data_IF_949345771645
#
_entry.id   IF_949345771645
#
_cell.length_a   1.000
_cell.length_b   1.000
_cell.length_c   1.000
_cell.angle_alpha   90.00
_cell.angle_beta   90.00
_cell.angle_gamma   90.00
#
_symmetry.space_group_name_H-M   'P 1'
#
loop_
_entity.id
_entity.type
_entity.pdbx_description
1 polymer ?
#
# COMPACT_ATOMS: atom_id res chain seq x y z
N UNK A 1 17.75 -25.52 12.27
CA UNK A 1 17.37 -26.29 10.66
C UNK A 1 17.54 -25.03 9.63
N UNK A 2 18.66 -24.19 9.56
CA UNK A 2 18.56 -23.30 9.25
C UNK A 2 19.80 -23.29 7.45
N UNK A 3 18.89 -23.76 6.45
CA UNK A 3 20.19 -23.85 4.85
C UNK A 3 18.71 -23.89 3.98
N UNK A 4 19.20 -23.24 3.06
CA UNK A 4 18.74 -22.80 1.63
C UNK A 4 17.75 -21.46 1.39
N UNK A 5 18.72 -20.27 1.83
CA UNK A 5 18.24 -19.43 1.11
C UNK A 5 19.17 -19.16 -0.14
N UNK A 6 18.43 -19.46 -1.18
CA UNK A 6 19.34 -19.51 -2.55
C UNK A 6 19.97 -18.81 -2.92
N UNK A 7 21.57 -19.09 -3.39
CA UNK A 7 22.72 -18.07 -3.61
C UNK A 7 21.96 -17.00 -4.55
N UNK A 8 20.81 -17.08 -5.20
CA UNK A 8 20.50 -15.76 -6.01
C UNK A 8 20.29 -14.27 -5.52
N UNK A 9 19.33 -14.82 -4.23
CA UNK A 9 18.49 -13.85 -3.52
C UNK A 9 19.89 -12.65 -2.91
N UNK A 10 20.36 -13.28 -2.44
CA UNK A 10 21.83 -12.65 -1.53
C UNK A 10 23.14 -12.11 -2.68
N UNK A 11 22.45 -12.78 -4.04
CA UNK A 11 23.56 -12.17 -5.14
C UNK A 11 22.58 -10.90 -5.65
N UNK A 12 21.89 -11.11 -5.75
CA UNK A 12 20.76 -9.34 -5.89
C UNK A 12 20.83 -8.45 -5.03
N UNK A 13 20.91 -8.51 -3.82
CA UNK A 13 21.37 -7.87 -2.73
C UNK A 13 22.97 -6.88 -2.44
N UNK A 14 23.71 -8.53 -2.87
CA UNK A 14 25.13 -8.44 -2.87
C UNK A 14 25.80 -7.43 -4.22
N UNK A 15 24.96 -7.59 -5.43
CA UNK A 15 25.35 -6.55 -6.80
C UNK A 15 25.34 -5.04 -6.36
N UNK A 16 24.29 -4.82 -5.08
CA UNK A 16 23.75 -3.45 -4.54
C UNK A 16 24.97 -3.05 -4.22
N UNK A 17 25.52 -3.91 -3.03
CA UNK A 17 26.47 -3.71 -1.87
C UNK A 17 28.37 -4.05 -2.01
N UNK A 18 28.18 -5.06 -3.10
CA UNK A 18 29.98 -5.50 -3.50
C UNK A 18 30.66 -4.29 -4.20
N UNK A 19 29.77 -3.19 -4.39
CA UNK A 19 30.81 -2.79 -5.40
C UNK A 19 31.53 -1.68 -4.12
N UNK A 20 31.85 -1.98 -3.02
CA UNK A 20 32.70 -1.21 -1.70
C UNK A 20 33.95 -1.84 -1.14
N UNK A 21 34.25 -3.15 -1.32
CA UNK A 21 35.19 -3.50 -0.62
C UNK A 21 36.41 -4.23 -2.08
N UNK A 22 37.18 -3.30 -2.28
CA UNK A 22 38.25 -3.99 -2.87
C UNK A 22 39.30 -1.94 -2.63
N UNK A 23 40.51 -2.31 -1.84
CA UNK A 23 41.71 -1.66 -1.46
C UNK A 23 41.51 -0.34 -0.53
N UNK A 24 41.59 -0.94 0.50
CA UNK A 24 42.34 0.19 1.64
C UNK A 24 43.95 -0.75 2.18
N UNK A 25 44.68 -0.40 1.03
CA UNK A 25 46.06 -0.34 1.51
C UNK A 25 47.36 0.85 0.46
N UNK A 26 47.29 1.69 0.97
CA UNK A 26 48.59 2.55 0.94
C UNK A 26 49.14 3.06 -0.79
N UNK A 27 49.21 3.78 -1.00
CA UNK A 27 50.53 4.63 -1.14
C UNK A 27 49.94 6.35 -1.39
N UNK A 28 50.87 7.24 -0.92
CA UNK A 28 50.84 8.82 -0.93
C UNK A 28 51.45 8.70 -2.17
N UNK A 29 50.28 9.50 -3.13
CA UNK A 29 50.48 10.46 -3.83
C UNK A 29 49.20 10.86 -5.05
N UNK A 30 48.66 11.81 -5.31
CA UNK A 30 47.92 12.60 -6.17
C UNK A 30 46.73 12.16 -6.13
N UNK A 31 45.83 13.29 -5.71
CA UNK A 31 44.65 13.82 -5.35
C UNK A 31 44.08 13.30 -7.15
N UNK A 32 43.60 12.33 -7.06
CA UNK A 32 42.12 12.18 -8.17
C UNK A 32 41.37 11.02 -7.32
N UNK A 33 40.25 11.59 -6.34
CA UNK A 33 39.59 10.67 -5.49
C UNK A 33 38.73 9.93 -7.18
N UNK A 34 38.96 8.58 -7.50
CA UNK A 34 38.13 7.67 -8.09
C UNK A 34 36.91 7.79 -7.56
N UNK A 35 35.98 8.47 -8.27
CA UNK A 35 35.09 8.87 -7.95
C UNK A 35 33.81 7.46 -7.94
N UNK A 36 32.84 6.69 -7.02
CA UNK A 36 32.94 5.50 -7.34
C UNK A 36 31.92 5.41 -8.52
N UNK A 37 31.24 4.57 -9.33
CA UNK A 37 30.75 4.24 -10.40
C UNK A 37 29.23 5.05 -9.77
N UNK A 38 28.59 4.38 -8.68
CA UNK A 38 27.34 4.90 -8.09
C UNK A 38 27.45 6.32 -7.65
N UNK A 39 28.58 6.95 -7.03
CA UNK A 39 28.59 8.47 -6.96
C UNK A 39 28.15 9.30 -8.14
N UNK A 40 28.64 8.69 -9.56
CA UNK A 40 28.69 9.67 -10.40
C UNK A 40 27.75 9.18 -11.12
N UNK A 41 27.17 8.28 -10.70
CA UNK A 41 25.50 7.69 -11.25
C UNK A 41 24.55 8.83 -11.19
N UNK A 42 25.18 8.92 -9.82
CA UNK A 42 23.58 9.49 -8.92
C UNK A 42 24.30 10.76 -7.96
N UNK A 43 25.23 11.73 -8.54
CA UNK A 43 25.76 12.59 -7.97
C UNK A 43 25.13 13.95 -8.95
N UNK A 44 24.61 14.94 -7.85
CA UNK A 44 23.95 16.54 -8.71
C UNK A 44 25.52 16.93 -9.60
N UNK A 45 24.56 17.59 -10.93
CA UNK A 45 26.14 17.90 -11.79
C UNK A 45 25.50 19.39 -11.61
N UNK A 46 26.39 20.67 -11.46
CA UNK A 46 25.42 21.97 -10.88
C UNK A 46 25.29 22.63 -12.43
N UNK A 47 23.92 22.65 -12.67
CA UNK A 47 22.93 23.64 -13.58
C UNK A 47 21.98 22.25 -14.29
N UNK A 48 20.95 23.05 -14.21
CA UNK A 48 19.58 22.73 -14.88
C UNK A 48 18.32 22.06 -14.09
N UNK A 49 18.39 20.47 -13.37
CA UNK A 49 17.64 19.78 -12.78
C UNK A 49 18.86 19.59 -11.39
N UNK A 50 17.92 20.25 -10.51
CA UNK A 50 18.50 19.48 -8.92
C UNK A 50 18.29 18.63 -8.64
N UNK A 51 17.36 17.20 -9.15
CA UNK A 51 16.62 16.40 -8.45
C UNK A 51 17.10 15.42 -9.60
N UNK A 52 17.80 14.39 -8.82
CA UNK A 52 18.08 13.02 -9.78
C UNK A 52 16.97 11.68 -9.59
N UNK A 53 16.80 10.97 -9.96
CA UNK A 53 16.15 9.70 -10.21
C UNK A 53 16.53 8.14 -10.44
N UNK A 54 16.35 6.97 -10.18
CA UNK A 54 16.75 5.67 -10.99
C UNK A 54 17.40 5.32 -12.06
N UNK A 55 16.13 6.29 -12.69
CA UNK A 55 16.06 5.99 -14.34
C UNK A 55 17.26 7.03 -14.76
N UNK A 56 17.29 8.18 -14.25
CA UNK A 56 18.51 8.83 -14.81
C UNK A 56 19.93 8.22 -14.43
N UNK A 57 20.45 7.59 -12.89
CA UNK A 57 20.94 6.57 -12.73
C UNK A 57 21.37 5.47 -13.62
N UNK A 58 20.24 4.86 -14.48
CA UNK A 58 20.33 3.84 -14.95
C UNK A 58 20.77 4.38 -16.36
N UNK A 59 20.33 5.42 -17.17
CA UNK A 59 21.07 5.94 -18.62
C UNK A 59 22.14 6.91 -18.27
N UNK A 60 23.08 7.05 -17.05
CA UNK A 60 23.91 7.32 -16.97
C UNK A 60 25.13 6.43 -17.46
N UNK A 61 24.72 5.23 -16.54
CA UNK A 61 25.53 3.56 -16.36
C UNK A 61 25.75 3.11 -17.98
N UNK A 62 24.35 3.11 -17.95
CA UNK A 62 24.36 3.09 -20.04
C UNK A 62 24.38 3.79 -21.15
N UNK A 63 25.23 4.91 -20.44
CA UNK A 63 25.99 6.14 -21.57
C UNK A 63 25.08 6.07 -22.65
N UNK A 64 23.09 5.90 -22.14
CA UNK A 64 22.23 6.23 -23.16
C UNK A 64 21.83 7.94 -23.02
N UNK A 65 21.66 8.43 -24.20
CA UNK A 65 21.48 9.97 -24.36
C UNK A 65 20.15 9.95 -23.78
N UNK A 66 19.25 10.23 -22.78
CA UNK A 66 17.84 10.53 -22.29
C UNK A 66 17.25 11.56 -23.62
N UNK A 67 16.30 10.95 -24.29
CA UNK A 67 15.18 11.53 -24.49
C UNK A 67 14.52 12.68 -23.90
N UNK A 68 15.15 14.03 -24.56
CA UNK A 68 13.89 15.26 -23.58
C UNK A 68 12.76 14.88 -23.31
N UNK A 69 12.04 14.32 -23.87
CA UNK A 69 10.67 14.17 -24.26
C UNK A 69 9.55 14.04 -22.57
N UNK A 70 10.17 13.53 -21.86
CA UNK A 70 9.56 12.80 -20.23
C UNK A 70 9.73 13.72 -19.07
N UNK A 71 9.38 15.18 -19.54
CA UNK A 71 9.78 16.35 -18.41
C UNK A 71 8.69 17.19 -18.37
N UNK A 72 7.93 17.12 -19.69
CA UNK A 72 6.83 18.31 -19.76
C UNK A 72 5.43 17.43 -19.00
N UNK A 73 4.67 18.36 -18.50
CA UNK A 73 3.40 18.19 -17.91
C UNK A 73 2.55 17.17 -18.48
N UNK A 74 2.27 16.47 -18.32
CA UNK A 74 1.42 14.96 -19.40
C UNK A 74 0.18 15.34 -20.25
N UNK A 75 0.69 16.20 -21.34
CA UNK A 75 -0.76 16.95 -22.17
C UNK A 75 -1.25 15.71 -23.07
N UNK A 76 -0.08 14.36 -23.34
CA UNK A 76 -0.90 13.44 -23.78
C UNK A 76 -0.90 12.08 -23.14
N UNK A 77 -1.97 11.04 -23.93
CA UNK A 77 -2.10 9.98 -23.18
C UNK A 77 -0.90 9.46 -23.17
N UNK A 78 -0.58 8.92 -21.72
CA UNK A 78 0.69 7.85 -21.29
C UNK A 78 0.67 6.47 -20.67
N UNK A 79 0.71 5.59 -21.57
CA UNK A 79 0.89 3.75 -20.83
C UNK A 79 2.02 3.77 -20.84
N UNK A 80 2.42 3.15 -19.41
CA UNK A 80 3.91 2.38 -18.49
C UNK A 80 3.80 1.42 -18.38
N UNK A 81 5.12 0.18 -18.43
CA UNK A 81 4.77 -0.72 -17.53
C UNK A 81 6.15 -0.56 -16.53
N UNK A 82 5.71 -1.49 -15.73
CA UNK A 82 6.40 -1.16 -14.07
C UNK A 82 6.52 -2.42 -13.62
N UNK A 83 7.77 -3.51 -14.38
CA UNK A 83 7.60 -4.46 -13.63
C UNK A 83 8.10 -4.22 -12.06
N UNK A 84 8.05 -5.07 -10.77
CA UNK A 84 8.62 -4.50 -9.66
C UNK A 84 8.77 -5.91 -8.60
N UNK A 85 9.41 -6.23 -7.87
CA UNK A 85 9.58 -6.59 -6.74
C UNK A 85 9.37 -6.41 -5.30
N UNK A 86 8.27 -7.36 -4.56
CA UNK A 86 7.84 -6.82 -3.46
C UNK A 86 8.49 -7.68 -2.39
N UNK A 87 7.76 -7.16 -1.31
CA UNK A 87 8.29 -8.27 0.01
C UNK A 87 7.32 -7.94 0.55
N UNK A 88 6.63 -8.59 1.81
CA UNK A 88 6.09 -8.66 2.56
C UNK A 88 6.19 -10.03 3.95
N UNK A 89 5.67 -9.77 4.88
CA UNK A 89 5.28 -10.29 6.17
C UNK A 89 4.61 -11.60 5.76
N UNK A 90 3.23 -11.50 4.92
CA UNK A 90 1.93 -12.14 4.29
C UNK A 90 2.35 -12.82 3.05
N UNK A 91 3.63 -12.21 2.05
CA UNK A 91 3.35 -12.83 0.60
C UNK A 91 4.73 -12.87 0.47
N UNK A 92 5.68 -12.81 1.46
CA UNK A 92 7.18 -13.39 0.92
C UNK A 92 7.83 -12.23 -0.30
N UNK A 93 8.27 -13.40 -1.02
CA UNK A 93 8.62 -12.71 -2.10
C UNK A 93 7.91 -12.52 -3.06
N UNK A 94 7.39 -11.34 -3.59
CA UNK A 94 6.36 -11.41 -4.55
C UNK A 94 6.78 -10.63 -6.02
N UNK A 95 6.49 -10.87 -7.17
CA UNK A 95 7.09 -10.27 -8.86
C UNK A 95 5.63 -10.12 -8.99
N UNK A 96 5.73 -8.69 -9.36
CA UNK A 96 4.78 -8.13 -10.50
C UNK A 96 4.83 -7.49 -11.18
N UNK A 97 3.73 -7.19 -12.37
CA UNK A 97 3.54 -6.07 -13.75
C UNK A 97 2.53 -5.44 -12.86
N UNK A 98 2.57 -4.09 -13.22
CA UNK A 98 2.26 -2.83 -13.23
C UNK A 98 2.37 -2.23 -14.66
N UNK A 99 0.43 -1.92 -15.10
CA UNK A 99 0.37 -1.51 -16.46
C UNK A 99 -0.09 -0.06 -16.13
N UNK A 100 0.47 1.04 -16.30
CA UNK A 100 -0.49 2.55 -15.72
C UNK A 100 -0.55 3.14 -17.08
N UNK A 101 -1.80 3.63 -17.43
CA UNK A 101 -2.26 4.38 -17.77
C UNK A 101 -3.06 5.92 -17.81
N UNK A 102 -2.03 6.82 -17.89
CA UNK A 102 -2.93 8.36 -17.68
C UNK A 102 -3.70 8.50 -18.97
N UNK A 103 -4.54 9.42 -18.77
CA UNK A 103 -5.45 10.02 -19.77
C UNK A 103 -5.63 11.55 -19.27
N UNK A 104 -4.91 12.32 -19.96
CA UNK A 104 -5.28 13.48 -19.71
C UNK A 104 -6.22 14.68 -20.29
N UNK A 105 -7.05 15.22 -19.44
CA UNK A 105 -8.16 15.84 -19.65
C UNK A 105 -7.95 17.28 -20.78
N UNK A 106 -9.02 16.89 -21.16
CA UNK A 106 -9.49 17.57 -22.56
C UNK A 106 -9.21 19.34 -22.36
N UNK A 107 -10.16 19.39 -20.83
CA UNK A 107 -10.40 20.61 -20.31
C UNK A 107 -9.10 21.04 -19.33
N UNK A 108 -8.87 22.67 -19.19
CA UNK A 108 -7.58 22.76 -18.25
C UNK A 108 -7.89 22.34 -16.81
N UNK A 109 -8.72 22.86 -16.47
CA UNK A 109 -9.74 22.66 -14.68
C UNK A 109 -9.96 21.31 -14.55
N UNK A 110 -9.69 20.15 -15.45
CA UNK A 110 -9.96 18.86 -15.25
C UNK A 110 -8.90 18.19 -14.74
N UNK A 111 -8.82 17.09 -13.25
CA UNK A 111 -7.85 16.64 -13.38
C UNK A 111 -7.43 15.29 -14.57
N UNK A 112 -6.53 14.55 -14.40
CA UNK A 112 -5.96 13.94 -15.31
C UNK A 112 -6.85 12.13 -15.03
N UNK A 113 -7.70 11.70 -15.68
CA UNK A 113 -7.63 10.66 -15.34
C UNK A 113 -6.64 9.22 -15.40
N UNK A 114 -7.12 8.41 -14.11
CA UNK A 114 -5.77 7.48 -13.99
C UNK A 114 -6.06 6.13 -14.29
N UNK A 115 -5.79 4.99 -15.06
CA UNK A 115 -6.25 3.61 -14.81
C UNK A 115 -5.13 3.01 -14.22
N UNK A 116 -5.05 1.68 -13.83
CA UNK A 116 -3.97 1.33 -13.34
C UNK A 116 -4.32 -0.49 -13.15
N UNK A 117 -3.31 -1.78 -13.45
CA UNK A 117 -3.78 -3.03 -13.77
C UNK A 117 -2.68 -3.88 -13.38
N UNK A 118 -2.63 -4.46 -12.24
CA UNK A 118 -1.55 -5.04 -11.44
C UNK A 118 -1.66 -6.60 -12.05
N UNK A 119 -0.92 -7.44 -12.20
CA UNK A 119 -0.95 -8.82 -12.10
C UNK A 119 0.54 -9.04 -10.89
N UNK A 120 0.38 -9.94 -9.76
CA UNK A 120 1.24 -10.47 -8.91
C UNK A 120 1.25 -11.58 -8.37
N UNK A 121 2.51 -12.14 -8.62
CA UNK A 121 2.87 -13.94 -8.14
C UNK A 121 3.35 -13.41 -6.85
N UNK A 122 3.19 -14.71 -5.46
CA UNK A 122 4.07 -14.67 -4.74
C UNK A 122 4.24 -15.72 -4.45
N UNK A 123 5.45 -15.97 -3.52
CA UNK A 123 6.11 -16.89 -2.97
C UNK A 123 5.32 -17.74 -2.30
N UNK A 124 4.26 -17.21 -1.12
CA UNK A 124 2.88 -18.33 -0.82
C UNK A 124 1.98 -18.30 -1.84
N UNK A 125 2.83 -18.58 -2.90
CA UNK A 125 1.18 -19.04 -4.08
C UNK A 125 0.18 -18.24 -4.33
N UNK A 126 0.13 -17.14 -4.02
CA UNK A 126 -0.97 -16.04 -4.16
C UNK A 126 -0.65 -15.44 -5.61
N UNK A 127 -1.66 -15.20 -6.14
CA UNK A 127 -1.94 -14.68 -7.40
C UNK A 127 -3.20 -13.16 -6.93
N UNK A 128 -2.92 -12.08 -7.57
CA UNK A 128 -3.66 -11.01 -7.00
C UNK A 128 -3.42 -10.37 -8.71
N UNK A 129 -4.84 -10.23 -9.06
CA UNK A 129 -5.18 -9.35 -10.30
C UNK A 129 -5.99 -8.40 -9.93
N UNK A 130 -5.47 -6.81 -10.08
CA UNK A 130 -6.40 -5.68 -9.57
C UNK A 130 -6.48 -5.17 -10.67
N UNK A 131 -7.73 -4.49 -11.01
CA UNK A 131 -7.88 -2.90 -11.99
C UNK A 131 -8.66 -1.71 -11.06
N UNK A 132 -7.98 -0.36 -11.17
CA UNK A 132 -8.20 0.64 -10.43
C UNK A 132 -8.43 1.57 -11.59
N UNK A 133 -9.23 2.45 -11.44
CA UNK A 133 -9.55 3.54 -11.82
C UNK A 133 -9.85 4.93 -11.35
N UNK A 134 -9.33 5.89 -11.34
CA UNK A 134 -9.82 6.96 -10.64
C UNK A 134 -10.24 7.88 -12.29
N UNK A 135 -11.79 8.34 -12.62
CA UNK A 135 -11.89 8.82 -14.03
C UNK A 135 -12.33 9.73 -13.37
N UNK A 136 -12.22 11.34 -13.91
CA UNK A 136 -12.54 12.89 -13.75
C UNK A 136 -13.29 13.14 -14.75
N UNK A 137 -14.78 13.23 -15.18
CA UNK A 137 -15.31 14.02 -15.72
C UNK A 137 -15.11 15.90 -16.25
N UNK A 138 -15.80 15.94 -17.02
CA UNK A 138 -15.77 17.97 -17.22
C UNK A 138 -15.78 18.54 -15.55
N UNK A 139 -14.78 19.81 -15.82
CA UNK A 139 -14.79 20.52 -14.51
C UNK A 139 -14.40 19.61 -13.32
N UNK A 140 -14.25 18.56 -13.50
CA UNK A 140 -14.24 17.42 -12.14
C UNK A 140 -15.49 17.52 -11.55
N UNK A 141 -16.35 17.46 -12.18
CA UNK A 141 -17.86 17.33 -11.90
C UNK A 141 -18.31 16.06 -11.29
N UNK A 142 -17.90 15.12 -11.73
CA UNK A 142 -18.07 13.40 -11.37
C UNK A 142 -16.91 13.18 -11.09
N UNK A 143 -16.28 11.99 -10.78
CA UNK A 143 -15.37 11.18 -9.79
C UNK A 143 -16.10 9.53 -10.41
N UNK A 144 -15.45 8.97 -11.09
CA UNK A 144 -15.85 7.62 -10.73
C UNK A 144 -14.87 6.93 -10.52
N UNK A 145 -14.72 6.12 -9.35
CA UNK A 145 -14.17 5.01 -8.44
C UNK A 145 -14.11 3.84 -8.86
N UNK A 146 -13.27 2.51 -9.68
CA UNK A 146 -13.41 1.18 -9.65
C UNK A 146 -12.19 0.76 -9.16
N UNK A 147 -12.16 -0.14 -8.75
CA UNK A 147 -11.50 -1.09 -7.70
C UNK A 147 -12.30 -2.78 -8.03
N UNK A 148 -11.54 -3.53 -9.27
CA UNK A 148 -11.84 -4.66 -9.61
C UNK A 148 -10.54 -5.70 -9.21
N UNK A 149 -10.77 -6.67 -8.62
CA UNK A 149 -9.64 -7.28 -8.24
C UNK A 149 -10.38 -9.09 -8.15
N UNK A 150 -9.24 -9.91 -8.56
CA UNK A 150 -9.38 -11.26 -8.56
C UNK A 150 -8.08 -11.50 -7.62
N UNK A 151 -8.48 -12.39 -6.63
CA UNK A 151 -7.35 -12.75 -5.67
C UNK A 151 -7.35 -14.50 -5.96
N UNK A 152 -6.30 -15.35 -5.85
CA UNK A 152 -6.55 -16.55 -4.88
C UNK A 152 -5.48 -16.60 -4.40
N UNK A 153 -6.01 -16.44 -2.70
CA UNK A 153 -4.99 -15.95 -1.57
C UNK A 153 -5.02 -16.89 -0.86
N UNK A 154 -3.94 -18.10 -1.01
CA UNK A 154 -3.65 -18.33 0.85
C UNK A 154 -3.30 -17.55 1.97
N UNK A 155 -3.80 -17.46 2.95
CA UNK A 155 -3.58 -17.12 4.05
C UNK A 155 -3.53 -16.88 5.44
N UNK A 156 -2.60 -16.92 6.68
CA UNK A 156 -2.88 -17.09 7.80
C UNK A 156 -4.36 -16.59 8.69
N UNK A 157 -4.74 -17.09 9.09
CA UNK A 157 -5.82 -16.83 10.07
C UNK A 157 -5.71 -16.80 11.21
N UNK A 158 -5.52 -15.92 12.09
CA UNK A 158 -4.45 -16.25 14.02
C UNK A 158 -6.13 -15.49 14.48
N UNK A 159 -7.31 -15.80 14.06
CA UNK A 159 -8.88 -15.43 14.62
C UNK A 159 -8.82 -14.48 15.37
N UNK A 160 -10.19 -14.43 15.85
CA UNK A 160 -10.66 -12.55 16.39
C UNK A 160 -10.07 -12.33 17.49
N UNK A 161 -9.83 -10.88 17.62
CA UNK A 161 -9.49 -9.98 18.79
C UNK A 161 -8.01 -9.60 18.54
N UNK A 162 -7.53 -9.37 19.20
CA UNK A 162 -5.97 -9.03 19.81
C UNK A 162 -5.27 -9.64 20.67
N UNK A 163 -6.09 -10.85 21.29
CA UNK A 163 -5.46 -11.25 22.71
C UNK A 163 -4.10 -12.76 22.17
N UNK A 164 -4.62 -13.04 21.03
CA UNK A 164 -3.44 -13.90 20.37
C UNK A 164 -2.46 -13.10 20.33
N UNK A 165 -1.42 -13.68 21.36
CA UNK A 165 -0.19 -13.16 20.96
C UNK A 165 1.26 -13.55 20.24
N UNK A 166 0.65 -15.08 20.27
CA UNK A 166 1.70 -16.31 19.56
C UNK A 166 0.96 -16.17 17.81
N UNK A 167 2.54 -15.85 17.21
CA UNK A 167 2.48 -15.42 15.43
C UNK A 167 2.65 -16.72 15.31
N UNK A 168 2.63 -18.05 16.09
CA UNK A 168 2.91 -19.63 15.59
C UNK A 168 1.49 -19.96 15.20
N UNK A 169 0.46 -19.82 16.60
CA UNK A 169 -0.95 -20.01 16.63
C UNK A 169 -1.81 -19.68 15.07
N UNK A 170 -1.86 -20.42 14.30
CA UNK A 170 -3.25 -20.12 12.87
C UNK A 170 -3.40 -21.06 12.30
N UNK A 171 -4.76 -20.86 11.91
CA UNK A 171 -4.99 -21.49 10.92
C UNK A 171 -4.53 -21.23 9.50
N UNK A 172 -4.05 -21.74 8.43
CA UNK A 172 -4.52 -21.91 6.64
C UNK A 172 -5.49 -22.17 5.81
N UNK A 173 -6.22 -20.47 5.64
CA UNK A 173 -7.24 -21.10 4.59
C UNK A 173 -6.93 -20.46 3.63
N UNK A 174 -7.20 -21.27 2.68
CA UNK A 174 -7.41 -20.99 1.29
C UNK A 174 -8.80 -20.84 0.50
N UNK A 175 -8.61 -19.62 -0.39
CA UNK A 175 -10.08 -18.85 -1.21
C UNK A 175 -9.41 -18.61 -2.89
N UNK A 176 -10.20 -18.52 -3.13
CA UNK A 176 -10.39 -17.46 -4.49
C UNK A 176 -11.45 -16.55 -4.11
N UNK A 177 -11.20 -15.11 -4.65
CA UNK A 177 -12.04 -14.19 -4.79
C UNK A 177 -12.15 -13.14 -5.31
N UNK A 178 -13.40 -12.45 -5.83
CA UNK A 178 -13.82 -11.64 -6.81
C UNK A 178 -14.33 -10.47 -5.74
N UNK A 179 -13.51 -9.31 -6.23
CA UNK A 179 -13.71 -7.92 -5.34
C UNK A 179 -13.94 -7.06 -6.61
N UNK A 180 -15.20 -6.60 -6.71
CA UNK A 180 -16.01 -5.51 -7.43
C UNK A 180 -16.63 -4.31 -7.16
N UNK A 181 -15.61 -3.14 -6.78
CA UNK A 181 -16.07 -2.32 -6.15
C UNK A 181 -16.02 -0.89 -7.10
N UNK A 182 -17.47 -0.20 -7.47
CA UNK A 182 -17.31 1.12 -8.43
C UNK A 182 -17.97 1.79 -7.75
N UNK A 183 -17.78 3.30 -7.37
CA UNK A 183 -18.49 4.26 -7.11
C UNK A 183 -18.67 5.36 -7.97
N UNK A 184 -20.10 6.28 -8.18
CA UNK A 184 -19.90 7.63 -8.92
C UNK A 184 -20.02 8.53 -8.10
N UNK A 185 -19.28 9.93 -7.92
CA UNK A 185 -19.41 10.87 -6.25
C UNK A 185 -19.77 11.94 -7.50
N UNK A 186 -20.68 13.17 -6.99
CA UNK A 186 -20.58 14.14 -7.46
C UNK A 186 -20.20 15.41 -6.78
N UNK A 187 -19.68 15.88 -7.39
CA UNK A 187 -18.90 17.30 -7.39
C UNK A 187 -19.81 18.48 -5.74
N UNK A 188 -19.99 18.51 -4.76
CA UNK A 188 -20.70 19.24 -3.86
C UNK A 188 -20.22 20.39 -3.77
N UNK A 189 -18.60 20.41 -3.70
CA UNK A 189 -18.07 21.78 -3.77
C UNK A 189 -16.63 21.48 -4.15
N UNK A 190 -15.54 22.38 -3.37
CA UNK A 190 -13.99 22.30 -4.01
C UNK A 190 -13.63 21.32 -3.39
N UNK A 191 -12.73 20.29 -3.77
CA UNK A 191 -11.96 18.86 -3.40
C UNK A 191 -13.34 18.30 -2.61
N UNK A 192 -14.35 18.30 -2.36
CA UNK A 192 -15.81 17.67 -1.89
C UNK A 192 -16.94 16.39 -2.75
N UNK A 193 -17.06 15.93 -2.60
CA UNK A 193 -17.68 14.72 -3.56
C UNK A 193 -18.54 13.56 -2.92
N UNK A 194 -19.75 13.89 -3.23
CA UNK A 194 -20.70 13.09 -1.92
C UNK A 194 -21.33 11.79 -3.41
N UNK A 195 -21.54 10.54 -3.45
CA UNK A 195 -22.44 9.84 -4.20
C UNK A 195 -22.58 8.21 -3.34
N UNK A 196 -23.43 7.61 -4.51
CA UNK A 196 -23.67 6.06 -4.40
C UNK A 196 -22.36 4.98 -4.83
N UNK A 197 -22.35 3.88 -4.46
CA UNK A 197 -21.74 2.89 -4.79
C UNK A 197 -22.23 1.60 -5.07
N UNK A 198 -21.55 0.42 -5.56
CA UNK A 198 -22.04 -1.27 -5.41
C UNK A 198 -20.88 -1.66 -5.08
N UNK A 199 -20.70 -2.58 -4.04
CA UNK A 199 -19.87 -3.41 -3.84
C UNK A 199 -20.23 -4.87 -4.05
N UNK A 200 -19.43 -5.49 -4.44
CA UNK A 200 -19.57 -7.08 -4.69
C UNK A 200 -18.13 -7.69 -3.87
N UNK A 201 -18.63 -8.70 -2.66
CA UNK A 201 -17.35 -9.41 -2.46
C UNK A 201 -17.99 -10.84 -2.59
N UNK A 202 -17.22 -11.55 -3.50
CA UNK A 202 -17.60 -12.96 -3.57
C UNK A 202 -16.47 -13.84 -3.48
N UNK A 203 -16.48 -15.03 -2.48
CA UNK A 203 -15.72 -15.61 -2.23
C UNK A 203 -15.99 -16.95 -2.71
N UNK A 204 -15.25 -18.03 -2.75
CA UNK A 204 -15.69 -19.32 -3.17
C UNK A 204 -14.34 -20.55 -2.85
N UNK A 205 -14.66 -21.50 -2.81
CA UNK A 205 -13.47 -22.98 -2.78
C UNK A 205 -12.64 -22.31 -1.27
N UNK A 206 -13.48 -21.68 -0.05
CA UNK A 206 -13.03 -21.59 1.08
C UNK A 206 -12.86 -22.83 1.92
N UNK A 207 -11.30 -22.77 2.22
CA UNK A 207 -10.78 -24.15 2.81
C UNK A 207 -10.04 -23.94 3.98
N UNK A 208 -10.10 -24.81 5.23
CA UNK A 208 -9.43 -24.64 6.12
C UNK A 208 -8.41 -25.56 5.83
N UNK A 209 -7.02 -25.89 5.98
CA UNK A 209 -5.91 -26.67 5.20
C UNK A 209 -5.17 -26.46 6.57
N UNK A 210 -5.60 -26.29 7.84
CA UNK A 210 -4.68 -26.34 9.19
C UNK A 210 -4.69 -27.62 9.73
N UNK A 211 -3.19 -28.00 9.71
CA UNK A 211 -2.76 -29.54 10.16
C UNK A 211 -2.83 -29.47 12.14
N UNK A 212 -2.49 -27.89 12.59
CA UNK A 212 -2.01 -27.76 13.70
C UNK A 212 -1.95 -26.19 14.06
N UNK A 213 -2.29 -25.88 15.11
CA UNK A 213 -1.69 -24.77 15.43
C UNK A 213 -3.15 -24.02 15.99
N UNK A 214 -4.60 -24.03 15.90
CA UNK A 214 -5.71 -23.77 15.76
C UNK A 214 -5.57 -22.27 16.86
N UNK A 215 -6.04 -21.10 16.18
CA UNK A 215 -6.44 -20.42 17.28
C UNK A 215 -8.01 -20.43 17.71
N UNK A 216 -8.17 -20.15 19.07
CA UNK A 216 -9.44 -19.97 19.33
C UNK A 216 -10.46 -19.03 18.97
N UNK A 217 -11.56 -19.13 18.26
CA UNK A 217 -12.51 -18.08 17.56
C UNK A 217 -11.92 -17.81 16.71
N UNK A 218 -11.43 -18.71 15.75
CA UNK A 218 -11.04 -18.78 14.24
C UNK A 218 -11.82 -19.06 13.14
N UNK A 219 -11.92 -19.04 11.85
CA UNK A 219 -12.65 -19.31 10.84
C UNK A 219 -13.39 -20.98 11.38
N UNK A 220 -13.03 -21.87 11.66
CA UNK A 220 -13.67 -22.61 12.10
C UNK A 220 -14.95 -22.68 12.66
N UNK A 221 -14.51 -21.77 14.21
CA UNK A 221 -15.49 -21.69 14.80
C UNK A 221 -16.66 -20.73 14.91
N UNK A 222 -16.42 -19.68 14.16
CA UNK A 222 -17.03 -18.63 13.36
C UNK A 222 -18.46 -19.01 12.56
N UNK A 223 -17.87 -20.06 12.12
CA UNK A 223 -18.74 -20.99 11.15
C UNK A 223 -18.43 -20.83 9.44
N UNK A 224 -18.13 -22.28 9.38
CA UNK A 224 -17.23 -22.61 8.25
C UNK A 224 -19.03 -22.05 6.89
N UNK A 225 -18.40 -21.81 5.92
CA UNK A 225 -18.83 -21.69 4.61
C UNK A 225 -18.21 -22.07 3.16
N UNK A 226 -18.19 -22.86 2.31
CA UNK A 226 -17.47 -23.10 0.93
C UNK A 226 -17.30 -21.72 0.21
N UNK A 227 -18.67 -21.00 0.44
CA UNK A 227 -18.52 -20.00 -0.56
C UNK A 227 -18.98 -18.32 0.64
N UNK A 228 -18.94 -17.29 0.19
CA UNK A 228 -19.42 -16.20 0.55
C UNK A 228 -19.57 -15.04 -0.17
N UNK A 229 -21.03 -14.55 0.19
CA UNK A 229 -20.87 -13.36 -0.80
C UNK A 229 -21.69 -11.78 0.28
N UNK A 230 -20.94 -10.92 -0.60
CA UNK A 230 -21.50 -9.84 0.52
C UNK A 230 -21.65 -8.31 -0.62
N UNK A 231 -22.72 -8.69 -1.36
CA UNK A 231 -22.95 -7.28 -1.91
C UNK A 231 -24.03 -6.39 -1.59
N UNK A 232 -23.23 -5.45 -1.58
CA UNK A 232 -24.08 -3.75 -0.96
C UNK A 232 -24.54 -2.46 -1.47
N UNK A 233 -24.97 -1.46 -1.04
CA UNK A 233 -24.70 -0.11 -1.65
C UNK A 233 -23.76 0.72 -0.44
N UNK A 234 -23.24 1.34 -1.20
CA UNK A 234 -22.44 2.53 -0.51
C UNK A 234 -22.99 3.29 -0.71
N UNK A 235 -22.41 4.86 0.07
CA UNK A 235 -23.11 6.30 -0.22
C UNK A 235 -21.32 6.46 1.08
N UNK A 236 -20.47 7.41 0.21
CA UNK A 236 -19.49 8.21 -0.12
C UNK A 236 -19.49 9.41 0.31
N UNK A 237 -19.03 10.20 0.93
CA UNK A 237 -18.18 11.49 1.29
C UNK A 237 -16.80 11.56 0.89
N UNK A 238 -16.24 12.19 -0.04
CA UNK A 238 -15.11 12.15 -0.72
C UNK A 238 -14.17 13.97 -0.07
N UNK A 239 -13.50 14.18 0.72
CA UNK A 239 -12.67 14.98 0.01
C UNK A 239 -11.16 14.53 0.11
N UNK A 240 -10.53 15.31 -1.28
CA UNK A 240 -9.27 14.96 -1.36
C UNK A 240 -8.33 16.39 -2.10
N UNK A 241 -7.68 17.01 -1.24
CA UNK A 241 -6.97 18.47 -1.82
C UNK A 241 -5.63 17.74 -2.35
N UNK A 242 -5.18 16.34 -2.27
CA UNK A 242 -3.77 15.92 -3.14
C UNK A 242 -3.54 17.03 -4.13
N UNK A 243 -2.56 17.11 -4.89
CA UNK A 243 -2.29 16.94 -5.87
C UNK A 243 -1.61 15.38 -7.04
N UNK A 244 -0.87 14.95 -5.78
CA UNK A 244 -0.22 13.54 -5.58
C UNK A 244 -0.62 12.71 -5.30
N UNK A 245 -1.07 11.71 -5.52
CA UNK A 245 -1.62 10.25 -4.66
C UNK A 245 -0.66 9.37 -4.15
N UNK A 246 0.34 9.46 -5.33
CA UNK A 246 1.41 8.40 -5.05
C UNK A 246 2.41 9.20 -3.80
N UNK A 247 2.89 10.34 -3.54
CA UNK A 247 3.44 10.83 -3.10
C UNK A 247 2.97 12.49 -2.59
N UNK A 248 2.60 12.94 -1.52
CA UNK A 248 1.81 14.17 -1.08
C UNK A 248 2.97 14.94 -1.08
N UNK A 249 3.43 15.79 -1.73
CA UNK A 249 4.46 16.70 -1.22
C UNK A 249 4.42 18.58 -0.54
N UNK A 250 3.47 18.66 -0.27
CA UNK A 250 2.68 19.74 -0.03
C UNK A 250 1.55 19.41 1.08
N UNK A 251 1.54 20.76 1.20
CA UNK A 251 0.52 20.63 2.47
C UNK A 251 -1.58 19.79 1.95
N UNK A 252 -1.37 18.91 2.37
CA UNK A 252 -2.87 18.20 1.77
C UNK A 252 -3.76 17.56 3.11
N UNK A 253 -4.82 17.39 2.80
CA UNK A 253 -5.80 16.33 3.21
C UNK A 253 -6.32 15.47 2.24
N UNK A 254 -6.55 14.29 3.12
CA UNK A 254 -7.81 12.91 1.92
C UNK A 254 -8.51 12.73 3.21
N UNK A 255 -9.92 12.52 2.87
CA UNK A 255 -11.10 12.05 4.12
C UNK A 255 -11.66 11.47 3.00
N UNK A 256 -12.32 10.51 3.40
CA UNK A 256 -13.26 9.26 2.49
C UNK A 256 -14.35 8.70 4.10
N UNK A 257 -15.62 8.85 4.12
CA UNK A 257 -16.15 8.56 4.74
C UNK A 257 -17.17 7.81 4.06
N UNK A 258 -17.33 6.27 4.26
CA UNK A 258 -18.41 5.32 3.46
C UNK A 258 -19.15 5.02 4.39
N UNK A 259 -20.46 4.69 3.96
CA UNK A 259 -21.17 3.51 4.90
C UNK A 259 -21.97 2.95 3.61
N UNK A 260 -21.94 1.68 4.14
CA UNK A 260 -21.82 0.60 3.39
C UNK A 260 -23.37 -0.43 3.80
N UNK A 261 -24.45 -0.83 2.90
CA UNK A 261 -25.15 -1.51 3.51
C UNK A 261 -25.04 -3.01 2.55
N UNK A 262 -25.41 -3.91 3.47
CA UNK A 262 -25.19 -5.23 2.37
C UNK A 262 -26.70 -5.71 2.81
N UNK A 263 -27.18 -6.27 1.32
CA UNK A 263 -28.66 -6.44 1.46
C UNK A 263 -29.01 -7.93 0.44
N UNK A 264 -29.59 -8.57 1.79
CA UNK A 264 -29.91 -10.24 0.74
C UNK A 264 -30.49 -10.44 -0.23
N UNK A 265 -31.38 -9.31 -0.59
CA UNK A 265 -32.34 -9.52 -1.96
C UNK A 265 -31.34 -9.02 -3.20
N UNK A 266 -30.23 -8.53 -3.26
CA UNK A 266 -28.73 -8.26 -3.55
C UNK A 266 -28.15 -9.80 -4.05
N UNK A 267 -28.09 -10.61 -2.99
CA UNK A 267 -27.68 -11.85 -2.79
C UNK A 267 -26.30 -12.22 -2.03
N UNK A 268 -26.40 -11.06 -1.30
CA UNK A 268 -25.60 -10.84 0.00
C UNK A 268 -26.28 -12.00 1.54
N UNK A 269 -25.46 -12.96 2.00
CA UNK A 269 -25.08 -13.90 2.66
C UNK A 269 -25.82 -13.65 3.77
N UNK A 270 -25.22 -12.43 4.08
CA UNK A 270 -25.90 -11.75 5.74
C UNK A 270 -26.17 -10.10 5.30
N UNK A 271 -27.55 -10.06 5.90
CA UNK A 271 -27.46 -8.09 6.37
C UNK A 271 -26.24 -7.64 7.24
N UNK A 272 -25.77 -6.77 6.67
CA UNK A 272 -24.66 -5.72 7.35
C UNK A 272 -24.96 -4.24 6.95
N UNK A 273 -24.67 -3.63 7.91
CA UNK A 273 -24.18 -2.00 8.05
C UNK A 273 -23.00 -1.40 8.42
N UNK A 274 -22.17 -1.53 7.77
CA UNK A 274 -21.09 -0.50 8.25
C UNK A 274 -20.35 0.74 7.69
N UNK A 275 -19.26 1.49 8.96
CA UNK A 275 -18.71 2.57 8.05
C UNK A 275 -17.38 2.59 8.06
N UNK A 276 -17.05 2.74 7.41
CA UNK A 276 -15.28 3.05 6.77
C UNK A 276 -14.83 4.99 6.71
N UNK A 277 -13.68 4.89 7.54
CA UNK A 277 -13.37 6.43 8.08
C UNK A 277 -11.71 5.65 7.62
N UNK A 278 -11.34 6.98 6.30
CA UNK A 278 -9.77 6.74 6.20
C UNK A 278 -9.83 8.36 5.66
N UNK A 279 -9.13 8.60 6.61
CA UNK A 279 -7.96 9.97 6.50
C UNK A 279 -6.98 10.55 7.16
N UNK A 280 -6.59 11.15 6.04
CA UNK A 280 -4.96 11.52 5.95
C UNK A 280 -4.55 12.36 6.05
N UNK A 281 -3.74 13.34 6.59
CA UNK A 281 -3.39 14.76 6.82
C UNK A 281 -1.61 14.97 6.20
N UNK A 282 -1.26 16.00 5.72
CA UNK A 282 0.08 15.75 5.28
C UNK A 282 0.74 17.55 5.48
N UNK A 283 1.79 17.71 6.12
CA UNK A 283 2.24 18.87 7.10
C UNK A 283 3.38 18.83 6.59
N UNK A 284 4.11 20.40 5.45
CA UNK A 284 5.61 20.34 5.89
C UNK A 284 6.01 20.53 6.84
N UNK A 285 7.27 19.64 7.86
CA UNK A 285 8.01 20.26 8.95
C UNK A 285 9.05 19.90 8.68
N UNK A 286 9.53 20.58 9.42
CA UNK A 286 9.78 22.06 9.38
C UNK A 286 8.56 22.96 8.37
N UNK A 287 8.21 24.00 9.05
CA UNK A 287 7.24 25.02 8.03
C UNK A 287 8.43 25.08 7.21
N UNK A 288 7.46 25.19 5.87
CA UNK A 288 8.44 25.75 4.26
C UNK A 288 9.94 24.81 4.16
N UNK A 289 9.77 23.25 5.19
CA UNK A 289 10.78 22.34 4.59
C UNK A 289 10.47 21.66 3.48
N UNK A 290 11.25 20.50 2.85
CA UNK A 290 10.55 19.68 1.89
C UNK A 290 10.29 18.54 2.78
N UNK A 291 10.51 18.42 4.03
CA UNK A 291 10.43 17.16 5.20
C UNK A 291 8.73 17.32 5.28
N UNK A 292 8.29 16.29 5.08
CA UNK A 292 6.36 15.92 5.60
C UNK A 292 6.34 15.02 6.61
N UNK A 293 5.27 15.20 7.64
CA UNK A 293 4.95 14.85 8.89
C UNK A 293 3.88 14.55 7.73
N UNK A 294 3.13 13.42 8.08
CA UNK A 294 1.81 12.66 7.75
C UNK A 294 1.35 12.07 8.84
N UNK A 295 -0.09 11.87 8.61
CA UNK A 295 -0.95 11.12 9.49
C UNK A 295 -1.91 10.87 9.00
N UNK A 296 -2.37 9.35 9.21
CA UNK A 296 -3.26 8.24 9.14
C UNK A 296 -4.01 7.73 9.99
N UNK A 297 -5.32 7.87 9.62
CA UNK A 297 -6.22 6.92 10.48
C UNK A 297 -7.04 5.92 9.71
N UNK A 298 -7.77 4.71 9.38
CA UNK A 298 -8.14 4.05 9.11
C UNK A 298 -8.94 2.85 9.69
N UNK A 299 -10.25 3.27 9.66
CA UNK A 299 -11.50 2.50 10.79
C UNK A 299 -12.33 2.06 10.12
N UNK A 300 -12.47 0.89 10.55
CA UNK A 300 -13.69 0.40 9.55
C UNK A 300 -14.57 -0.07 11.44
N UNK A 301 -15.95 0.18 11.22
CA UNK A 301 -16.83 0.11 12.18
C UNK A 301 -18.47 -0.78 11.67
N UNK A 302 -18.52 -2.18 12.31
CA UNK A 302 -19.67 -2.76 11.90
C UNK A 302 -21.28 -1.76 13.14
N UNK A 303 -21.93 -1.30 12.37
CA UNK A 303 -23.10 -1.20 13.07
C UNK A 303 -24.02 -1.84 13.67
N UNK A 304 -24.47 -3.12 12.37
CA UNK A 304 -25.91 -3.28 12.77
C UNK A 304 -25.26 -5.10 11.94
N UNK A 305 -25.91 -6.26 12.43
CA UNK A 305 -26.02 -7.67 11.23
C UNK A 305 -24.83 -8.23 11.44
N UNK A 306 -24.54 -8.67 10.27
CA UNK A 306 -23.25 -10.12 10.76
C UNK A 306 -22.57 -9.74 9.16
N UNK A 307 -20.92 -9.94 9.22
CA UNK A 307 -20.44 -10.24 8.12
C UNK A 307 -20.10 -11.50 8.02
N UNK A 308 -19.48 -12.02 6.86
CA UNK A 308 -18.98 -13.07 6.71
C UNK A 308 -17.64 -13.16 7.10
N UNK A 309 -17.11 -14.58 7.59
CA UNK A 309 -15.72 -14.45 8.57
C UNK A 309 -14.59 -13.41 7.81
N UNK A 310 -14.86 -14.05 6.74
CA UNK A 310 -13.32 -13.30 5.54
C UNK A 310 -13.43 -11.87 5.28
N UNK A 311 -14.63 -11.60 5.38
CA UNK A 311 -14.74 -9.78 5.42
C UNK A 311 -15.07 -8.89 6.33
N UNK A 312 -15.02 -9.58 7.47
CA UNK A 312 -14.84 -8.99 8.95
C UNK A 312 -13.03 -8.35 8.80
N UNK A 313 -13.49 -6.75 9.23
CA UNK A 313 -12.28 -6.15 9.31
C UNK A 313 -10.66 -6.90 9.68
N UNK A 314 -9.46 -6.40 9.28
CA UNK A 314 -8.34 -6.82 9.86
C UNK A 314 -7.14 -5.76 9.90
N UNK A 315 -6.06 -6.58 10.40
CA UNK A 315 -4.36 -6.09 10.07
C UNK A 315 -4.55 -5.84 8.50
N UNK A 316 -4.11 -5.02 8.29
CA UNK A 316 -3.84 -4.87 6.60
C UNK A 316 -5.29 -4.78 5.45
N UNK A 317 -6.62 -4.84 6.14
CA UNK A 317 -7.80 -4.45 5.28
C UNK A 317 -8.04 -3.26 4.22
N UNK A 318 -6.95 -2.53 4.71
CA UNK A 318 -7.19 -1.39 3.71
C UNK A 318 -6.97 -1.68 2.25
N UNK A 319 -7.32 -0.64 1.11
CA UNK A 319 -7.18 -0.80 -0.15
C UNK A 319 -5.77 -0.67 -0.98
N UNK A 320 -5.16 -0.74 0.25
CA UNK A 320 -3.35 -0.94 -0.47
C UNK A 320 -3.09 -1.65 0.50
N UNK A 321 -3.48 -2.54 1.19
CA UNK A 321 -3.26 -3.70 2.31
C UNK A 321 -1.57 -2.67 3.14
N UNK A 322 -2.06 -1.94 3.51
CA UNK A 322 -0.70 -0.94 4.24
C UNK A 322 -0.77 -0.92 5.76
N UNK A 323 -2.26 -0.88 6.37
CA UNK A 323 -2.49 -0.59 7.75
C UNK A 323 -1.67 -1.55 8.60
N UNK A 324 -1.05 -1.45 9.31
CA UNK A 324 -0.39 -2.24 10.64
C UNK A 324 1.19 -2.62 10.39
N UNK A 325 1.91 -1.75 9.79
CA UNK A 325 2.89 -2.18 9.39
C UNK A 325 3.43 -2.76 11.26
N UNK A 326 4.69 -3.63 10.70
CA UNK A 326 5.06 -4.60 11.82
C UNK A 326 4.56 -5.65 12.63
N UNK A 327 3.31 -5.70 11.63
CA UNK A 327 2.22 -7.31 12.16
C UNK A 327 2.08 -7.32 10.31
N UNK A 328 2.09 -8.87 10.56
CA UNK A 328 1.80 -9.87 9.35
C UNK A 328 -0.16 -9.56 9.28
N UNK A 329 0.06 -9.28 7.75
CA UNK A 329 -1.88 -9.23 7.27
C UNK A 329 -2.74 -10.75 7.87
N UNK A 330 -3.87 -9.44 8.43
CA UNK A 330 -4.57 -10.37 9.50
C UNK A 330 -4.09 -10.83 10.14
N UNK A 331 -3.20 -10.56 11.43
CA UNK A 331 -2.74 -10.70 12.29
C UNK A 331 -3.74 -10.33 13.61
N UNK A 332 -4.66 -9.75 13.24
CA UNK A 332 -5.88 -9.09 14.32
C UNK A 332 -7.01 -8.84 13.37
N UNK A 333 -8.08 -9.18 13.87
CA UNK A 333 -9.11 -9.81 13.00
C UNK A 333 -10.42 -9.15 14.36
N UNK A 334 -11.88 -8.16 13.45
CA UNK A 334 -12.72 -7.86 14.66
C UNK A 334 -13.92 -7.25 13.67
N UNK A 335 -15.02 -7.19 14.49
CA UNK A 335 -15.89 -6.21 14.14
C UNK A 335 -15.75 -4.69 13.97
N UNK A 336 -15.21 -4.33 14.58
CA UNK A 336 -14.92 -2.88 14.58
C UNK A 336 -12.64 -2.96 14.72
N UNK A 337 -12.46 -2.14 13.69
CA UNK A 337 -11.49 -2.10 13.60
C UNK A 337 -10.63 -0.12 13.64
N UNK A 338 -9.53 -0.10 14.91
CA UNK A 338 -9.37 1.42 14.72
C UNK A 338 -8.07 1.33 14.42
N UNK A 339 -7.61 2.26 13.36
CA UNK A 339 -5.87 2.28 12.95
C UNK A 339 -5.61 3.71 13.00
N UNK A 340 -4.41 3.80 13.45
CA UNK A 340 -4.07 5.24 13.32
C UNK A 340 -2.19 5.24 13.28
N UNK A 341 -1.86 5.82 12.41
CA UNK A 341 -0.64 6.08 11.82
C UNK A 341 0.38 7.22 11.88
N UNK A 342 1.54 7.84 12.41
CA UNK A 342 2.21 9.02 11.42
C UNK A 342 3.40 8.73 11.37
N UNK A 343 3.80 9.84 10.42
CA UNK A 343 5.10 9.25 9.46
C UNK A 343 5.83 10.71 9.35
N UNK A 344 6.93 10.36 9.83
CA UNK A 344 7.90 11.49 9.47
C UNK A 344 9.41 11.44 8.06
N UNK A 345 9.15 11.64 6.97
CA UNK A 345 9.52 11.58 6.00
C UNK A 345 10.73 12.57 5.82
N UNK A 346 11.40 12.67 5.01
CA UNK A 346 12.42 13.76 5.38
C UNK A 346 13.65 13.29 4.17
N UNK A 347 14.27 14.29 3.13
CA UNK A 347 15.30 13.90 2.41
C UNK A 347 16.93 13.80 3.26
N UNK A 348 17.46 12.51 2.61
CA UNK A 348 19.20 12.61 2.63
C UNK A 348 20.06 13.24 2.10
N UNK A 349 19.46 12.92 0.76
CA UNK A 349 20.54 13.75 -0.08
C UNK A 349 19.43 14.83 -0.51
N UNK A 350 20.99 16.09 -1.06
CA UNK A 350 20.54 17.47 -1.60
C UNK A 350 19.71 17.48 -2.75
N UNK A 351 20.42 16.52 -3.81
CA UNK A 351 19.38 15.58 -4.66
C UNK A 351 18.11 14.88 -4.92
N UNK A 352 17.53 14.90 -3.79
CA UNK A 352 16.32 14.06 -3.82
C UNK A 352 16.46 13.02 -4.08
N UNK A 353 17.56 12.08 -4.42
CA UNK A 353 17.74 11.01 -4.45
C UNK A 353 17.18 9.77 -3.31
N UNK A 354 17.36 9.94 -2.27
CA UNK A 354 17.14 9.27 -1.15
C UNK A 354 16.59 9.83 -0.11
N UNK A 355 15.96 9.54 0.37
CA UNK A 355 15.29 9.77 1.68
C UNK A 355 15.05 8.40 2.89
N UNK A 356 14.67 9.19 3.76
CA UNK A 356 14.35 7.93 5.04
C UNK A 356 12.63 8.65 5.46
N UNK A 357 12.11 7.83 6.49
CA UNK A 357 11.01 7.98 7.35
C UNK A 357 11.36 7.46 7.96
N UNK A 358 10.51 7.70 9.18
CA UNK A 358 10.41 7.16 10.51
C UNK A 358 8.97 7.20 11.25
N UNK A 359 8.46 6.01 11.83
CA UNK A 359 6.85 5.95 11.77
C UNK A 359 6.05 4.97 12.91
N UNK A 360 5.54 5.53 13.75
CA UNK A 360 4.86 4.84 14.64
C UNK A 360 3.32 4.52 14.18
N UNK A 361 2.40 3.73 14.70
CA UNK A 361 1.00 3.48 14.56
C UNK A 361 0.71 2.37 16.17
N UNK A 362 -0.58 2.57 15.90
CA UNK A 362 -1.44 1.65 16.79
C UNK A 362 -2.54 0.92 15.91
N UNK A 363 -3.01 -0.30 16.77
CA UNK A 363 -4.23 -0.57 16.01
C UNK A 363 -5.40 -1.40 16.99
N UNK A 364 -6.42 -1.55 17.39
CA UNK A 364 -7.24 -2.27 18.04
C UNK A 364 -8.44 -2.90 16.79
N UNK A 365 -9.35 -4.01 17.43
CA UNK A 365 -9.90 -4.59 17.13
C UNK A 365 -11.12 -5.43 17.68
N UNK A 366 -12.20 -5.39 17.99
CA UNK A 366 -13.16 -5.65 18.86
C UNK A 366 -13.82 -7.19 17.97
N UNK A 367 -13.69 -7.99 19.30
CA UNK A 367 -14.70 -9.39 18.96
C UNK A 367 -15.59 -9.36 19.16
N UNK A 368 -16.66 -10.33 18.09
CA UNK A 368 -18.13 -10.32 18.70
C UNK A 368 -18.89 -10.57 20.06
N UNK A 369 -17.92 -11.29 21.07
CA UNK A 369 -18.30 -12.04 22.03
C UNK A 369 -17.93 -10.19 23.21
N UNK A 370 -17.04 -9.08 22.81
CA UNK A 370 -16.80 -8.22 23.27
C UNK A 370 -17.20 -6.96 22.32
N UNK A 371 -18.31 -6.45 22.80
CA UNK A 371 -18.33 -5.16 21.54
C UNK A 371 -17.70 -3.95 21.90
N UNK A 372 -16.72 -3.97 22.51
CA UNK A 372 -15.91 -3.18 23.04
C UNK A 372 -14.16 -2.89 22.05
N UNK A 373 -13.38 -1.93 22.08
CA UNK A 373 -12.11 -2.14 21.51
C UNK A 373 -11.46 -3.05 22.22
N UNK A 374 -10.43 -3.91 21.86
CA UNK A 374 -9.82 -4.59 22.98
C UNK A 374 -8.42 -3.88 23.65
N UNK A 375 -7.21 -4.37 23.56
CA UNK A 375 -5.74 -3.48 23.89
C UNK A 375 -5.17 -2.84 22.42
N UNK A 376 -4.80 -1.88 22.49
CA UNK A 376 -3.90 -1.28 21.61
C UNK A 376 -2.61 -1.94 21.11
N UNK A 377 -1.97 -2.48 20.29
CA UNK A 377 -1.24 -2.84 19.57
C UNK A 377 -0.36 -1.90 19.09
N UNK A 378 0.72 -1.76 19.33
CA UNK A 378 1.87 -0.74 19.02
C UNK A 378 2.71 -1.31 17.76
N UNK A 379 2.95 -0.69 16.57
CA UNK A 379 4.08 -0.74 16.13
C UNK A 379 4.75 0.43 15.52
N UNK A 380 6.21 0.26 15.18
CA UNK A 380 7.25 1.26 14.83
C UNK A 380 8.24 0.91 14.33
N UNK A 381 8.94 1.96 13.08
CA UNK A 381 9.97 1.24 12.82
C UNK A 381 10.57 2.65 12.15
N UNK A 382 11.43 2.05 10.80
CA UNK A 382 11.81 3.05 10.09
C UNK A 382 12.09 2.32 8.40
N UNK A 383 12.66 3.78 7.56
CA UNK A 383 12.33 2.97 6.46
C UNK A 383 13.76 4.02 5.46
N UNK A 384 14.03 3.38 4.06
CA UNK A 384 14.56 4.31 3.13
C UNK A 384 13.52 4.38 2.10
N UNK A 385 13.58 5.70 1.46
CA UNK A 385 12.77 5.81 -0.14
C UNK A 385 13.83 6.10 -0.84
N UNK A 386 13.99 5.31 -2.15
CA UNK A 386 14.86 5.75 -3.43
C UNK A 386 13.87 6.20 -4.35
N UNK A 387 14.05 7.57 -4.51
CA UNK A 387 13.49 8.08 -5.65
C UNK A 387 13.37 7.00 -7.06
N UNK A 388 12.32 6.76 -7.57
CA UNK A 388 12.12 6.17 -9.03
C UNK A 388 12.19 6.84 -10.05
N UNK A 389 11.24 7.77 -9.89
CA UNK A 389 10.71 8.79 -10.83
C UNK A 389 10.47 10.14 -10.62
N UNK A 390 11.30 11.40 -10.86
CA UNK A 390 11.49 12.43 -10.15
C UNK A 390 9.96 12.83 -10.90
N UNK A 391 9.42 13.02 -12.30
CA UNK A 391 8.61 13.51 -12.37
C UNK A 391 6.97 13.12 -11.72
N UNK A 392 7.04 11.76 -11.76
CA UNK A 392 5.66 11.84 -10.72
C UNK A 392 5.52 11.74 -9.51
N UNK A 393 7.27 11.89 -8.69
CA UNK A 393 7.59 11.85 -7.55
C UNK A 393 7.53 10.44 -6.86
N UNK A 394 7.22 9.35 -7.96
CA UNK A 394 7.19 8.20 -7.46
C UNK A 394 8.52 7.34 -6.77
N UNK A 395 8.43 6.78 -5.36
CA UNK A 395 9.77 6.19 -4.82
C UNK A 395 9.48 4.85 -4.69
N UNK A 396 10.87 3.81 -4.69
CA UNK A 396 10.81 2.88 -3.85
C UNK A 396 10.75 2.74 -2.29
N UNK A 397 9.83 2.02 -1.75
CA UNK A 397 10.03 2.56 -0.22
C UNK A 397 10.08 0.98 0.17
N UNK A 398 11.24 1.07 1.03
CA UNK A 398 11.51 -0.17 1.46
C UNK A 398 11.49 0.25 3.54
N UNK A 399 10.54 -0.21 4.19
CA UNK A 399 10.52 -0.25 5.86
C UNK A 399 11.34 -1.25 6.84
N UNK A 400 11.68 -1.27 7.45
CA UNK A 400 11.58 -2.30 8.61
C UNK A 400 10.46 -2.40 9.75
N UNK A 401 10.02 -2.59 10.20
CA UNK A 401 9.03 -2.16 11.19
C UNK A 401 9.10 -3.64 12.56
N UNK A 402 8.43 -3.12 13.28
CA UNK A 402 8.28 -4.29 14.68
C UNK A 402 7.21 -3.75 15.08
N UNK A 403 6.61 -4.93 15.90
CA UNK A 403 5.30 -4.94 16.14
C UNK A 403 5.17 -5.69 17.58
N UNK A 404 4.29 -4.96 18.77
CA UNK A 404 4.18 -5.34 19.97
C UNK A 404 3.90 -6.83 19.79
N UNK A 405 4.75 -7.72 20.83
CA UNK A 405 4.28 -9.09 20.89
C UNK A 405 5.65 -9.29 20.26
N UNK A 406 6.48 -9.06 19.72
CA UNK A 406 7.94 -9.87 18.71
C UNK A 406 7.69 -9.63 17.49
N UNK A 407 6.75 -9.45 17.15
CA UNK A 407 6.64 -9.13 15.72
C UNK A 407 7.37 -7.64 14.57
N UNK A 408 7.62 -8.79 13.67
CA UNK A 408 8.81 -7.53 13.31
C UNK A 408 9.12 -8.01 11.46
N UNK A 409 9.36 -7.08 10.60
CA UNK A 409 9.15 -7.62 9.11
C UNK A 409 9.65 -6.76 8.01
N UNK A 410 10.23 -6.63 6.82
CA UNK A 410 9.82 -6.03 5.89
C UNK A 410 9.08 -5.62 5.17
N UNK A 411 8.79 -4.33 4.74
CA UNK A 411 7.71 -4.09 4.00
C UNK A 411 8.46 -3.01 2.94
N UNK A 412 8.06 -3.63 1.37
CA UNK A 412 8.10 -2.84 0.28
C UNK A 412 7.20 -2.64 -0.20
N UNK A 413 6.97 -1.21 -0.93
CA UNK A 413 5.97 -0.73 -1.27
C UNK A 413 6.21 0.03 -2.94
N UNK A 414 5.47 0.45 -3.75
CA UNK A 414 5.69 1.09 -4.77
C UNK A 414 4.70 2.90 -4.45
N UNK A 415 5.98 3.82 -4.41
CA UNK A 415 5.18 4.83 -3.62
C UNK A 415 5.06 5.47 -1.78
N UNK A 416 4.62 6.02 -1.48
CA UNK A 416 4.37 6.15 -0.36
C UNK A 416 3.69 5.15 0.12
N UNK A 417 3.56 4.86 1.74
CA UNK A 417 2.44 3.64 2.01
C UNK A 417 1.32 4.38 2.30
N UNK A 418 1.13 6.15 2.50
CA UNK A 418 -0.44 6.77 2.15
C UNK A 418 -0.44 7.67 2.11
#
# INVERSE_FOLDING_TARGET
>A
MFTNLSKTTIAFFCILFSLNTVNAQTSQDSTKHKKNIFTLAFYKQPGKDSMVDFVDGVYRILKVNKDRSLGESIKEPHLSFIPAVEYSMATKLAVSLNANYIKPSKYPATKNSTYSTEVKFTQNKQIVSQFLSNVWLKNNEYNINTNWSYLKFPQKDFGLGTSNNQETMFDQIDYSYIKLHQSILKRIATNWYIGPGLNIDYRWNISDTSTMNRPIYGYSQYGQTKTSNSTGITFDLLYDSRTSIVNPLNEAAYFNLSYRTNLKFLGSNYALQSITIDARKYLPFPMHSKNMLAFWTYNVLTLSGKAPYLDIPYTASDRNLNTGRGFIQGRFRGEKLFFAESEYRFGITENGFLGAVVFANMHSVSEPLQKGFQELKAGYGAGIRIKLNKHSSTNVAIDYAFGQGGSHGIFMNLGEVF
#
